data_IF_674643712364
#
_entry.id   IF_674643712364
#
_cell.length_a   1.000
_cell.length_b   1.000
_cell.length_c   1.000
_cell.angle_alpha   90.00
_cell.angle_beta   90.00
_cell.angle_gamma   90.00
#
_symmetry.space_group_name_H-M   'P 1'
#
loop_
_entity.id
_entity.type
_entity.pdbx_description
1 polymer ?
#
# COMPACT_ATOMS: atom_id res chain seq x y z
N UNK A 1 -13.44 -19.25 7.59
CA UNK A 1 -13.98 -18.10 6.84
C UNK A 1 -12.86 -17.40 5.77
N UNK A 2 -12.79 -17.24 5.20
CA UNK A 2 -11.49 -16.69 4.27
C UNK A 2 -11.77 -15.20 4.98
N UNK A 3 -10.20 -14.60 4.52
CA UNK A 3 -10.21 -13.00 4.22
C UNK A 3 -10.82 -12.00 3.81
N UNK A 4 -11.23 -12.82 2.27
CA UNK A 4 -12.26 -12.05 1.25
C UNK A 4 -13.39 -12.25 1.86
N UNK A 5 -13.76 -13.66 2.86
CA UNK A 5 -15.62 -12.86 3.05
C UNK A 5 -16.26 -12.17 4.20
N UNK A 6 -15.09 -11.95 5.00
CA UNK A 6 -15.13 -11.23 5.61
C UNK A 6 -15.33 -9.39 5.86
N UNK A 7 -14.26 -9.41 4.42
CA UNK A 7 -14.20 -8.37 3.80
C UNK A 7 -15.81 -7.95 2.73
N UNK A 8 -15.94 -8.89 2.18
CA UNK A 8 -17.20 -8.36 1.27
C UNK A 8 -18.72 -8.06 2.45
N UNK A 9 -18.42 -8.76 3.54
CA UNK A 9 -19.57 -8.40 4.64
C UNK A 9 -19.81 -7.64 5.53
N UNK A 10 -18.94 -6.53 5.78
CA UNK A 10 -19.33 -5.51 6.24
C UNK A 10 -20.02 -4.61 5.91
N UNK A 11 -20.79 -4.26 6.04
CA UNK A 11 -22.19 -3.22 5.76
C UNK A 11 -22.50 -1.98 6.33
N UNK A 12 -21.47 -1.60 6.96
CA UNK A 12 -21.37 -0.01 7.38
C UNK A 12 -20.48 0.52 6.76
N UNK A 13 -21.69 1.53 6.47
CA UNK A 13 -21.04 3.43 5.49
C UNK A 13 -19.91 3.91 6.18
N UNK A 14 -19.42 3.93 7.73
CA UNK A 14 -18.07 4.06 7.76
C UNK A 14 -16.72 3.37 7.71
N UNK A 15 -16.95 1.77 7.95
CA UNK A 15 -16.15 0.66 7.55
C UNK A 15 -16.11 0.59 6.43
N UNK A 16 -17.14 0.86 5.23
CA UNK A 16 -16.61 1.04 4.07
C UNK A 16 -15.79 2.31 3.23
N UNK A 17 -15.87 3.44 4.35
CA UNK A 17 -15.19 4.35 4.15
C UNK A 17 -13.88 4.03 4.21
N UNK A 18 -13.30 3.81 6.02
CA UNK A 18 -12.33 3.34 6.59
C UNK A 18 -11.63 2.62 5.28
N UNK A 19 -12.13 1.37 4.86
CA UNK A 19 -11.70 0.33 3.40
C UNK A 19 -11.24 1.29 2.15
N UNK A 20 -11.75 1.65 2.30
CA UNK A 20 -11.41 2.70 0.83
C UNK A 20 -10.21 3.15 0.99
N UNK A 21 -10.39 4.41 1.87
CA UNK A 21 -9.28 4.88 2.86
C UNK A 21 -7.98 4.03 2.80
N UNK A 22 -8.00 2.89 3.37
CA UNK A 22 -6.83 2.23 3.50
C UNK A 22 -6.03 1.71 2.44
N UNK A 23 -7.38 1.39 1.08
CA UNK A 23 -6.91 0.68 -0.13
C UNK A 23 -6.41 1.75 -0.73
N UNK A 24 -6.86 3.61 -0.86
CA UNK A 24 -6.31 4.26 -1.63
C UNK A 24 -4.56 4.73 -0.82
N UNK A 25 -4.55 4.75 0.51
CA UNK A 25 -3.19 4.47 0.99
C UNK A 25 -2.21 3.71 0.51
N UNK A 26 -2.96 2.44 0.57
CA UNK A 26 -1.68 1.33 0.42
C UNK A 26 -1.07 1.78 -1.13
N UNK A 27 -1.96 2.06 -2.28
CA UNK A 27 -1.56 1.92 -3.84
C UNK A 27 -0.77 3.64 -3.55
N UNK A 28 -1.26 4.39 -2.79
CA UNK A 28 -0.11 5.53 -2.74
C UNK A 28 1.09 5.40 -2.64
N UNK A 29 1.40 4.04 -1.25
CA UNK A 29 2.11 4.37 -0.13
C UNK A 29 2.96 2.85 -1.14
N UNK A 30 2.51 1.91 -2.16
CA UNK A 30 3.77 1.58 -3.06
C UNK A 30 4.28 2.19 -4.16
N UNK A 31 2.83 3.18 -4.91
CA UNK A 31 3.74 4.39 -6.12
C UNK A 31 4.51 5.12 -5.37
N UNK A 32 4.91 5.79 -4.40
CA UNK A 32 5.72 7.02 -3.60
C UNK A 32 7.00 5.58 -3.01
N UNK A 33 6.80 4.18 -2.61
CA UNK A 33 8.20 3.81 -2.28
C UNK A 33 9.49 3.34 -3.49
N UNK A 34 8.74 3.00 -4.68
CA UNK A 34 9.65 3.04 -5.97
C UNK A 34 10.96 2.27 -5.86
N UNK A 35 11.03 1.38 -4.39
CA UNK A 35 11.86 0.09 -4.64
C UNK A 35 11.26 -0.98 -4.45
N UNK A 36 12.04 -1.92 -4.78
CA UNK A 36 11.39 -3.54 -4.55
C UNK A 36 10.63 -3.55 -4.03
N UNK A 37 8.94 -4.52 -3.76
CA UNK A 37 8.50 -5.15 -2.59
C UNK A 37 7.96 -6.57 -2.32
N UNK A 38 8.39 -7.20 -1.80
CA UNK A 38 7.91 -8.22 -1.48
C UNK A 38 7.16 -8.73 -0.23
N UNK A 39 5.33 -8.62 -0.57
CA UNK A 39 4.79 -8.99 0.47
C UNK A 39 4.10 -9.99 0.38
N UNK A 40 4.73 -11.25 1.70
CA UNK A 40 5.24 -12.45 1.69
C UNK A 40 3.23 -12.72 1.98
N UNK A 41 3.54 -13.65 1.20
CA UNK A 41 1.92 -14.84 1.74
C UNK A 41 1.54 -14.47 3.55
N UNK A 42 -0.03 -14.71 3.71
CA UNK A 42 -0.16 -14.81 4.90
C UNK A 42 0.14 -16.07 4.68
N UNK A 43 0.94 -16.95 5.68
CA UNK A 43 1.06 -18.95 6.00
C UNK A 43 -0.58 -19.26 6.41
N UNK A 44 -0.79 -20.21 5.99
CA UNK A 44 -1.59 -21.08 6.72
C UNK A 44 -1.71 -21.12 7.87
N UNK A 45 -2.85 -21.39 9.23
CA UNK A 45 -2.58 -21.88 10.61
C UNK A 45 -2.81 -22.96 10.78
N UNK A 46 -3.00 -23.95 10.07
CA UNK A 46 -2.53 -25.63 10.67
C UNK A 46 -1.37 -25.95 11.29
N UNK A 47 -1.28 -25.46 12.81
CA UNK A 47 -0.30 -26.36 13.91
C UNK A 47 0.40 -25.31 14.55
N UNK A 48 1.17 -25.76 15.87
CA UNK A 48 2.09 -24.98 16.62
C UNK A 48 3.36 -24.66 15.97
N UNK A 49 3.79 -24.68 15.18
CA UNK A 49 4.74 -24.56 14.02
C UNK A 49 4.21 -22.98 13.38
N UNK A 50 3.10 -23.44 13.13
CA UNK A 50 2.52 -22.09 12.20
C UNK A 50 2.36 -20.60 13.45
N UNK A 51 2.56 -21.01 14.77
CA UNK A 51 2.94 -19.69 15.67
C UNK A 51 4.43 -19.03 14.91
N UNK A 52 5.22 -19.42 15.29
CA UNK A 52 6.47 -19.18 14.95
C UNK A 52 6.68 -18.74 13.14
N UNK A 53 6.40 -19.48 12.35
CA UNK A 53 5.82 -19.09 10.71
C UNK A 53 5.17 -17.43 10.91
N UNK A 54 4.49 -17.40 11.51
CA UNK A 54 2.86 -16.49 11.55
C UNK A 54 3.50 -14.87 12.35
N UNK A 55 4.21 -15.26 13.37
CA UNK A 55 4.86 -14.29 13.83
C UNK A 55 6.12 -13.71 13.20
N UNK A 56 7.32 -14.36 12.05
CA UNK A 56 7.88 -14.51 11.53
C UNK A 56 7.08 -13.72 10.25
N UNK A 57 6.11 -14.02 9.78
CA UNK A 57 5.46 -13.16 9.11
C UNK A 57 4.69 -11.96 9.15
N UNK A 58 4.10 -11.30 10.44
CA UNK A 58 3.93 -10.31 10.73
C UNK A 58 5.66 -9.36 11.11
N UNK A 59 6.27 -10.30 11.46
CA UNK A 59 7.53 -9.27 11.34
C UNK A 59 8.17 -8.80 10.08
N UNK A 60 7.81 -9.70 9.52
CA UNK A 60 8.48 -9.20 7.81
C UNK A 60 7.68 -7.97 7.75
N UNK A 61 6.18 -8.27 7.39
CA UNK A 61 4.91 -7.35 7.07
C UNK A 61 5.57 -6.00 7.68
N UNK A 62 5.30 -5.93 9.45
CA UNK A 62 5.80 -4.28 9.98
C UNK A 62 7.09 -3.95 9.22
N UNK A 63 8.31 -4.76 9.77
CA UNK A 63 9.21 -4.34 8.84
C UNK A 63 9.48 -3.29 7.70
N UNK A 64 8.63 -4.00 6.83
CA UNK A 64 8.44 -3.93 5.26
C UNK A 64 7.33 -2.36 5.20
N UNK A 65 6.31 -2.35 6.17
CA UNK A 65 5.51 -1.38 6.70
C UNK A 65 6.06 -0.02 6.73
N UNK A 66 6.86 -0.45 8.26
CA UNK A 66 7.97 0.91 8.37
C UNK A 66 8.88 1.68 7.80
N UNK A 67 9.38 0.61 6.43
CA UNK A 67 10.26 0.86 6.09
C UNK A 67 9.75 1.59 4.87
N UNK A 68 8.68 1.07 4.24
CA UNK A 68 7.93 2.07 3.14
C UNK A 68 7.24 2.93 4.04
N UNK A 69 6.60 3.40 4.94
CA UNK A 69 6.51 4.65 5.49
C UNK A 69 7.64 5.63 6.03
N UNK A 70 8.66 5.33 6.19
CA UNK A 70 9.74 5.95 6.31
C UNK A 70 10.09 6.66 4.27
N UNK A 71 10.36 5.81 3.81
CA UNK A 71 10.51 6.38 2.71
C UNK A 71 9.78 7.19 1.92
N UNK A 72 8.53 7.12 1.58
CA UNK A 72 7.17 7.32 1.29
C UNK A 72 6.87 8.69 2.42
N UNK A 73 7.17 9.18 3.19
CA UNK A 73 7.24 9.97 4.20
C UNK A 73 8.50 11.40 3.54
N UNK A 74 9.67 10.58 3.45
CA UNK A 74 10.53 11.20 3.16
C UNK A 74 10.69 11.81 1.60
N UNK A 75 10.12 10.60 1.02
CA UNK A 75 9.73 11.46 -0.69
C UNK A 75 8.31 12.20 -0.66
N UNK A 76 7.25 12.19 0.10
CA UNK A 76 7.11 13.77 0.23
C UNK A 76 7.18 14.58 0.94
N UNK A 77 7.99 14.66 1.97
CA UNK A 77 8.85 15.68 2.21
C UNK A 77 9.53 16.46 1.31
N UNK A 78 10.06 15.79 0.17
CA UNK A 78 11.28 16.46 -0.65
C UNK A 78 10.74 17.47 -1.44
N UNK A 79 9.19 17.16 -1.93
CA UNK A 79 8.06 17.85 -2.76
C UNK A 79 7.38 18.94 -1.89
N UNK A 80 6.88 18.72 -0.65
CA UNK A 80 6.07 19.67 -0.16
C UNK A 80 6.58 20.45 1.30
N UNK A 81 7.40 19.70 1.84
CA UNK A 81 8.17 20.21 2.79
C UNK A 81 7.74 19.94 4.33
N UNK A 82 6.54 19.56 4.03
CA UNK A 82 5.68 18.78 5.26
C UNK A 82 6.08 17.89 6.23
N UNK A 83 5.93 18.01 7.90
CA UNK A 83 6.16 17.01 8.45
C UNK A 83 5.62 15.40 8.05
N UNK A 84 6.28 14.57 8.53
CA UNK A 84 6.12 12.97 8.35
C UNK A 84 4.33 12.80 8.58
N UNK A 85 3.89 11.91 7.96
CA UNK A 85 2.23 11.65 8.70
C UNK A 85 2.19 10.23 8.38
N UNK A 86 1.67 9.23 9.52
CA UNK A 86 1.07 8.33 8.98
C UNK A 86 -0.83 7.91 9.04
N UNK A 87 -1.27 9.09 8.94
CA UNK A 87 -2.88 8.77 8.36
C UNK A 87 -2.68 8.89 6.95
N UNK A 88 -3.67 7.95 7.18
CA UNK A 88 -4.32 7.46 5.16
C UNK A 88 -4.82 8.70 4.80
N UNK A 89 -5.99 9.14 5.37
CA UNK A 89 -6.57 10.48 5.39
C UNK A 89 -5.65 11.50 4.94
N UNK A 90 -4.84 11.93 5.84
CA UNK A 90 -3.82 12.72 5.61
C UNK A 90 -2.67 12.50 4.33
N UNK A 91 -2.32 11.18 3.98
CA UNK A 91 -1.19 10.72 3.01
C UNK A 91 -1.93 10.99 1.53
N UNK A 92 -3.92 10.31 1.87
CA UNK A 92 -4.40 10.31 0.08
C UNK A 92 -4.63 12.17 -0.32
N UNK A 93 -4.85 13.23 0.74
CA UNK A 93 -4.90 14.22 0.74
C UNK A 93 -3.91 15.01 0.45
N UNK A 94 -2.47 14.40 0.90
CA UNK A 94 -1.44 15.03 0.30
C UNK A 94 -0.90 14.63 -0.88
N UNK A 95 -1.17 13.33 -0.90
CA UNK A 95 -1.09 12.40 -2.98
C UNK A 95 -2.05 13.41 -3.55
N UNK A 96 -3.21 13.78 -3.50
CA UNK A 96 -3.89 14.81 -4.33
C UNK A 96 -3.32 15.91 -4.36
N UNK A 97 -3.05 16.90 -3.64
CA UNK A 97 -2.14 18.33 -3.41
C UNK A 97 -1.07 18.01 -4.85
N UNK A 98 -0.44 16.81 -4.46
CA UNK A 98 0.93 16.50 -4.98
C UNK A 98 0.73 16.31 -6.37
N UNK A 99 -0.59 15.80 -6.80
CA UNK A 99 -0.73 15.48 -8.26
C UNK A 99 -0.68 16.48 -9.23
N UNK A 100 -1.68 17.94 -8.41
CA UNK A 100 -1.74 19.43 -8.89
C UNK A 100 -0.78 20.01 -8.80
N UNK A 101 0.24 20.05 -7.73
CA UNK A 101 1.47 21.05 -7.96
C UNK A 101 2.85 20.51 -8.54
N UNK A 102 2.63 18.77 -8.98
CA UNK A 102 3.57 18.54 -9.32
C UNK A 102 3.63 17.28 -10.44
N UNK A 103 2.45 17.78 -11.38
CA UNK A 103 1.94 16.65 -12.43
C UNK A 103 2.83 15.92 -13.00
N UNK A 104 4.11 16.37 -13.80
CA UNK A 104 5.17 15.45 -14.33
C UNK A 104 6.07 14.46 -13.27
N UNK A 105 6.52 15.28 -12.08
CA UNK A 105 6.86 14.57 -10.80
C UNK A 105 6.11 12.83 -10.79
N UNK A 106 4.99 13.16 -10.20
CA UNK A 106 3.98 12.03 -10.07
C UNK A 106 3.43 11.32 -11.40
N UNK A 107 3.13 12.08 -12.44
CA UNK A 107 2.85 11.16 -13.57
C UNK A 107 4.68 10.43 -13.75
N UNK A 108 5.96 10.86 -13.58
CA UNK A 108 6.70 9.45 -13.84
C UNK A 108 6.63 8.76 -12.89
N UNK A 109 6.50 8.73 -11.42
CA UNK A 109 6.06 8.01 -10.31
C UNK A 109 5.24 6.95 -10.81
N UNK A 110 3.62 7.60 -11.33
CA UNK A 110 2.56 6.79 -11.59
C UNK A 110 3.24 5.66 -12.74
N UNK A 111 3.56 6.26 -13.79
CA UNK A 111 4.32 5.38 -14.75
C UNK A 111 5.18 4.73 -14.67
N UNK A 112 6.09 4.61 -13.46
CA UNK A 112 6.78 3.90 -13.60
C UNK A 112 6.69 2.23 -12.52
N UNK A 113 5.75 2.46 -11.95
CA UNK A 113 4.90 1.92 -11.28
C UNK A 113 4.74 0.11 -11.50
N UNK A 114 3.81 0.36 -12.79
CA UNK A 114 3.43 -0.84 -13.41
C UNK A 114 4.86 -1.52 -14.12
N UNK A 115 5.20 -0.88 -14.65
CA UNK A 115 6.53 -1.12 -15.21
C UNK A 115 7.89 -2.05 -13.88
N UNK A 116 7.92 -1.43 -13.06
CA UNK A 116 8.01 -1.79 -12.05
C UNK A 116 7.65 -3.55 -11.65
N UNK A 117 6.02 -3.40 -11.47
CA UNK A 117 5.66 -4.53 -11.06
C UNK A 117 5.81 -5.65 -12.43
N UNK A 118 5.64 -5.00 -13.79
CA UNK A 118 6.01 -5.90 -15.27
C UNK A 118 7.17 -7.14 -14.68
N UNK A 119 8.32 -6.21 -14.40
CA UNK A 119 9.60 -6.96 -14.32
C UNK A 119 10.01 -7.24 -13.01
N UNK A 120 9.01 -7.88 -12.32
CA UNK A 120 8.86 -8.69 -10.29
C UNK A 120 9.42 -7.62 -9.74
N UNK A 121 9.68 -6.66 -9.98
CA UNK A 121 10.26 -5.76 -8.27
C UNK A 121 9.07 -5.75 -7.44
N UNK A 122 8.14 -5.71 -7.82
CA UNK A 122 6.40 -5.25 -7.00
C UNK A 122 6.19 -6.73 -7.21
N UNK A 123 6.35 -7.59 -5.95
CA UNK A 123 5.28 -8.93 -5.64
C UNK A 123 4.52 -8.68 -4.36
N UNK A 124 2.82 -8.69 -4.79
CA UNK A 124 2.35 -8.64 -3.69
C UNK A 124 1.29 -10.14 -4.00
N UNK A 125 1.53 -10.89 -3.11
CA UNK A 125 0.92 -12.20 -2.44
C UNK A 125 -0.13 -11.95 -1.28
N UNK A 126 -0.72 -11.17 -0.71
CA UNK A 126 -1.39 -10.69 -0.26
C UNK A 126 -2.70 -9.82 -0.51
N UNK A 127 -2.09 -8.99 -1.37
CA UNK A 127 -3.56 -7.99 -1.28
C UNK A 127 -4.29 -8.73 -2.65
N UNK A 128 -5.65 -8.73 -2.31
CA UNK A 128 -6.27 -9.06 -3.74
C UNK A 128 -6.67 -8.27 -5.20
N UNK A 129 -5.89 -8.93 -5.90
CA UNK A 129 -6.33 -7.85 -7.69
C UNK A 129 -7.36 -6.76 -7.13
N UNK A 130 -8.34 -6.94 -6.59
CA UNK A 130 -9.60 -6.23 -7.11
C UNK A 130 -9.57 -4.93 -5.46
N UNK A 131 -8.28 -5.11 -4.97
CA UNK A 131 -7.88 -3.76 -4.78
C UNK A 131 -6.34 -2.58 -5.09
N UNK A 132 -6.12 -3.39 -5.53
CA UNK A 132 -4.65 -2.71 -6.61
C UNK A 132 -4.97 -1.84 -7.54
N UNK A 133 -4.85 -0.59 -7.54
CA UNK A 133 -5.07 0.14 -8.40
C UNK A 133 -5.09 -0.63 -9.63
N UNK A 134 -5.34 0.03 -10.92
CA UNK A 134 -5.14 -0.50 -12.17
C UNK A 134 -4.69 1.33 -13.01
N UNK A 135 -4.81 0.62 -14.42
CA UNK A 135 -4.64 1.59 -15.29
C UNK A 135 -5.53 2.53 -15.17
N UNK A 136 -6.67 2.64 -15.46
CA UNK A 136 -7.66 3.53 -14.62
C UNK A 136 -8.06 3.81 -14.00
N UNK A 137 -7.51 3.37 -12.77
CA UNK A 137 -7.44 4.55 -11.46
C UNK A 137 -5.89 5.35 -10.93
N UNK A 138 -5.28 4.71 -11.58
CA UNK A 138 -3.82 5.64 -11.79
C UNK A 138 -3.93 6.99 -13.24
N UNK A 139 -4.73 7.10 -14.01
CA UNK A 139 -4.88 8.25 -15.03
C UNK A 139 -5.31 9.47 -14.47
#
# INVERSE_FOLDING_TARGET
MSVEHIWQTVKGKKEQNKRAEAKAAVNIMMILYQKPIAIPQEPSRCDVADAATYQTWKDSIWTLAVAMDSAVNERLHAFDKKKPTRKAASLRKRWKLLKTAHPEAVGSLIAQFPRMKANGQIIDACTPTTHLWDASDMS
#
